data_IF_452975849730
#
_entry.id   IF_452975849730
#
_cell.length_a   1.000
_cell.length_b   1.000
_cell.length_c   1.000
_cell.angle_alpha   90.00
_cell.angle_beta   90.00
_cell.angle_gamma   90.00
#
_symmetry.space_group_name_H-M   'P 1'
#
loop_
_entity.id
_entity.type
_entity.pdbx_description
1 polymer ?
#
# COMPACT_ATOMS: atom_id res chain seq x y z
N UNK A 1 10.58 -14.94 -15.62
CA UNK A 1 8.95 -15.59 -15.34
C UNK A 1 8.26 -14.43 -16.50
N UNK A 2 7.20 -15.09 -17.30
CA UNK A 2 7.27 -13.89 -18.48
C UNK A 2 5.91 -13.17 -18.05
N UNK A 3 5.91 -12.11 -19.15
CA UNK A 3 4.49 -11.05 -18.98
C UNK A 3 2.83 -12.03 -18.81
N UNK A 4 3.37 -12.67 -19.45
CA UNK A 4 1.82 -13.65 -20.10
C UNK A 4 1.63 -14.28 -18.71
N UNK A 5 2.31 -14.73 -17.30
CA UNK A 5 1.23 -15.09 -16.04
C UNK A 5 0.98 -13.82 -15.56
N UNK A 6 1.34 -12.64 -15.75
CA UNK A 6 0.82 -11.47 -15.31
C UNK A 6 -1.11 -11.35 -16.04
N UNK A 7 -0.79 -11.07 -17.02
CA UNK A 7 -2.01 -10.85 -17.57
C UNK A 7 -3.46 -12.03 -17.49
N UNK A 8 -2.65 -13.14 -17.48
CA UNK A 8 -3.44 -14.57 -16.94
C UNK A 8 -3.82 -14.11 -15.74
N UNK A 9 -3.26 -13.76 -14.86
CA UNK A 9 -4.11 -13.83 -13.28
C UNK A 9 -4.70 -12.37 -12.92
N UNK A 10 -4.64 -11.25 -13.89
CA UNK A 10 -5.14 -10.23 -14.03
C UNK A 10 -6.99 -10.23 -14.74
N UNK A 11 -6.75 -11.46 -15.48
CA UNK A 11 -7.84 -11.70 -16.62
C UNK A 11 -9.14 -12.60 -15.52
N UNK A 12 -7.75 -13.66 -15.00
CA UNK A 12 -9.13 -13.88 -13.83
C UNK A 12 -9.61 -13.26 -12.45
N UNK A 13 -9.09 -12.58 -12.10
CA UNK A 13 -9.26 -10.93 -11.36
C UNK A 13 -10.66 -10.47 -11.70
N UNK A 14 -10.50 -10.02 -13.00
CA UNK A 14 -11.31 -9.58 -13.97
C UNK A 14 -13.09 -10.05 -14.34
N UNK A 15 -12.74 -11.32 -14.45
CA UNK A 15 -13.74 -12.71 -15.11
C UNK A 15 -14.24 -12.56 -13.54
N UNK A 16 -13.80 -12.54 -12.30
CA UNK A 16 -14.78 -12.78 -11.24
C UNK A 16 -15.60 -11.74 -10.77
N UNK A 17 -15.38 -10.30 -10.79
CA UNK A 17 -15.96 -8.96 -10.60
C UNK A 17 -17.03 -9.21 -11.85
N UNK A 18 -17.28 -10.19 -13.11
CA UNK A 18 -18.60 -9.83 -14.21
C UNK A 18 -19.22 -10.63 -13.77
N UNK A 19 -19.26 -12.32 -13.19
CA UNK A 19 -20.12 -12.81 -12.68
C UNK A 19 -20.74 -12.29 -11.73
N UNK A 20 -20.38 -11.37 -10.75
CA UNK A 20 -21.76 -10.81 -9.81
C UNK A 20 -22.90 -10.05 -10.53
N UNK A 21 -22.17 -9.64 -11.85
CA UNK A 21 -23.08 -8.28 -12.68
C UNK A 21 -24.55 -9.13 -12.91
N UNK A 22 -24.17 -10.41 -13.09
CA UNK A 22 -25.62 -11.17 -14.25
C UNK A 22 -26.73 -11.65 -13.51
N UNK A 23 -27.04 -11.54 -12.20
CA UNK A 23 -27.88 -11.30 -11.68
C UNK A 23 -28.86 -10.26 -11.62
N UNK A 24 -29.37 -10.05 -12.35
CA UNK A 24 -30.27 -8.78 -12.62
C UNK A 24 -31.74 -9.32 -12.76
N UNK A 25 -32.55 -10.20 -11.97
CA UNK A 25 -34.02 -10.47 -11.51
C UNK A 25 -35.00 -9.24 -12.37
N UNK A 26 -35.38 -9.13 -13.04
CA UNK A 26 -36.27 -8.40 -13.86
C UNK A 26 -37.46 -8.27 -12.64
N UNK A 27 -37.23 -7.66 -11.67
CA UNK A 27 -38.29 -6.42 -10.47
C UNK A 27 -38.90 -5.43 -11.15
N UNK A 28 -40.23 -5.36 -11.90
CA UNK A 28 -40.97 -3.93 -12.41
C UNK A 28 -40.70 -3.01 -10.62
N UNK A 29 -39.47 -2.91 -10.63
CA UNK A 29 -39.44 -1.46 -9.38
C UNK A 29 -40.08 -0.24 -9.48
N UNK A 30 -40.46 0.00 -8.62
CA UNK A 30 -40.85 1.25 -8.14
C UNK A 30 -39.56 1.91 -8.06
N UNK A 31 -38.94 3.23 -8.71
CA UNK A 31 -37.62 4.26 -8.91
C UNK A 31 -37.65 4.03 -7.21
N UNK A 32 -37.07 3.47 -6.35
CA UNK A 32 -36.66 3.63 -4.91
C UNK A 32 -35.61 4.60 -4.94
N UNK A 33 -35.20 5.74 -4.74
CA UNK A 33 -34.44 7.11 -5.22
C UNK A 33 -33.16 6.17 -4.39
N UNK A 34 -32.11 5.95 -4.57
CA UNK A 34 -30.73 5.64 -3.88
C UNK A 34 -30.91 6.57 -2.99
N UNK A 35 -30.71 6.32 -1.58
CA UNK A 35 -30.28 7.39 -0.67
C UNK A 35 -29.31 7.35 -0.33
N UNK A 36 -27.92 7.85 0.14
CA UNK A 36 -26.16 7.29 0.38
C UNK A 36 -26.62 7.14 2.00
N UNK A 37 -26.43 6.13 2.10
CA UNK A 37 -26.15 5.81 3.84
C UNK A 37 -25.11 6.50 4.62
N UNK A 38 -24.41 6.93 3.92
CA UNK A 38 -23.45 7.92 4.95
C UNK A 38 -24.22 9.17 5.29
N UNK A 39 -25.41 10.02 4.40
CA UNK A 39 -25.80 10.81 5.06
C UNK A 39 -27.21 10.63 6.07
N UNK A 40 -27.47 9.16 6.25
CA UNK A 40 -28.80 9.28 7.15
C UNK A 40 -28.08 8.96 8.51
N UNK A 41 -28.40 9.28 9.18
CA UNK A 41 -28.66 9.29 10.68
C UNK A 41 -28.15 7.93 11.47
N UNK A 42 -28.70 6.85 11.20
CA UNK A 42 -28.36 5.28 11.64
C UNK A 42 -26.77 4.97 11.56
N UNK A 43 -26.24 5.90 11.28
CA UNK A 43 -24.39 5.14 11.63
C UNK A 43 -24.09 3.80 10.98
N UNK A 44 -24.45 3.76 9.72
CA UNK A 44 -24.50 2.70 9.23
C UNK A 44 -22.79 1.87 9.22
N UNK A 45 -22.95 0.71 9.83
CA UNK A 45 -21.31 -0.39 9.51
C UNK A 45 -21.54 -0.61 7.78
N UNK A 46 -20.31 -0.53 7.66
CA UNK A 46 -19.78 -1.47 5.81
C UNK A 46 -18.49 -2.06 6.09
N UNK A 47 -18.97 -3.07 5.31
CA UNK A 47 -17.64 -4.19 4.78
C UNK A 47 -17.65 -4.21 3.53
N UNK A 48 -16.79 -4.83 2.88
CA UNK A 48 -16.04 -5.35 1.87
C UNK A 48 -14.82 -5.75 1.62
N UNK A 49 -14.43 -6.03 0.04
CA UNK A 49 -13.25 -6.45 -0.36
C UNK A 49 -13.13 -5.35 -0.93
N UNK A 50 -11.22 -5.08 -1.31
CA UNK A 50 -10.91 -4.10 -1.98
C UNK A 50 -9.08 -4.69 -2.40
N UNK A 51 -8.90 -3.50 -3.72
CA UNK A 51 -7.85 -3.96 -4.27
C UNK A 51 -6.81 -2.57 -4.08
N UNK A 52 -5.65 -2.77 -3.89
CA UNK A 52 -4.39 -1.63 -4.13
C UNK A 52 -3.54 -1.77 -5.14
N UNK A 53 -2.83 -1.00 -5.66
CA UNK A 53 -1.97 -1.41 -6.62
C UNK A 53 -1.45 0.48 -6.72
N UNK A 54 -0.37 0.27 -6.83
CA UNK A 54 0.35 1.43 -6.99
C UNK A 54 1.98 1.59 -7.37
N UNK A 55 2.50 2.84 -6.93
CA UNK A 55 4.29 2.96 -7.32
C UNK A 55 4.84 3.55 -6.20
N UNK A 56 5.96 3.49 -5.50
CA UNK A 56 7.30 4.53 -5.26
C UNK A 56 7.78 5.54 -6.06
N UNK A 57 7.17 7.05 -5.31
CA UNK A 57 7.41 8.28 -5.64
C UNK A 57 8.32 8.88 -4.79
N UNK A 58 9.28 8.32 -4.38
CA UNK A 58 10.46 9.19 -3.78
C UNK A 58 11.64 8.77 -4.66
N UNK A 59 12.86 9.19 -4.68
CA UNK A 59 14.19 9.22 -5.71
C UNK A 59 14.76 7.73 -5.23
N UNK A 60 14.62 7.08 -3.96
CA UNK A 60 15.11 6.17 -3.86
C UNK A 60 13.93 4.95 -4.15
N UNK A 61 13.26 4.97 -4.56
CA UNK A 61 12.25 4.14 -4.87
C UNK A 61 11.13 4.33 -5.80
N UNK A 62 11.96 5.15 -6.99
CA UNK A 62 11.94 5.06 -8.46
C UNK A 62 11.73 3.35 -8.84
N UNK A 63 10.49 3.01 -9.60
CA UNK A 63 10.41 1.83 -10.31
C UNK A 63 9.68 0.94 -8.97
N UNK A 64 10.04 1.14 -7.63
CA UNK A 64 8.79 0.39 -7.15
C UNK A 64 7.24 -0.09 -7.31
N UNK A 65 7.03 -0.94 -7.55
CA UNK A 65 5.51 -1.46 -7.86
C UNK A 65 4.94 -2.25 -6.74
N UNK A 66 3.52 -1.82 -6.33
CA UNK A 66 2.78 -2.72 -5.57
C UNK A 66 1.23 -3.05 -5.74
N UNK A 67 0.89 -4.32 -5.21
CA UNK A 67 -0.26 -5.02 -5.47
C UNK A 67 -0.43 -5.74 -4.41
N UNK A 68 -1.98 -5.08 -3.83
CA UNK A 68 -2.86 -5.63 -2.49
C UNK A 68 -4.08 -5.80 -2.63
N UNK A 69 -4.81 -7.18 -2.22
CA UNK A 69 -5.92 -7.39 -2.07
C UNK A 69 -6.17 -7.71 -0.64
N UNK A 70 -7.14 -7.44 -0.18
CA UNK A 70 -7.91 -7.39 1.57
C UNK A 70 -9.35 -6.86 1.08
N UNK A 71 -9.34 -6.78 2.50
CA UNK A 71 -10.78 -6.76 3.25
C UNK A 71 -11.16 -5.71 3.85
N UNK A 72 -12.37 -4.90 3.99
CA UNK A 72 -12.54 -3.30 5.11
C UNK A 72 -13.93 -3.43 5.67
N UNK A 73 -13.35 -3.21 6.95
CA UNK A 73 -14.95 -2.91 7.62
C UNK A 73 -14.69 -1.44 8.02
N UNK A 74 -15.88 -1.03 7.96
CA UNK A 74 -16.33 0.52 8.77
C UNK A 74 -17.22 1.14 9.92
N UNK A 75 -17.27 1.36 10.13
CA UNK A 75 -18.51 2.20 11.03
C UNK A 75 -18.60 4.02 11.00
N UNK A 76 -19.56 4.44 10.66
CA UNK A 76 -19.92 5.84 10.71
C UNK A 76 -20.12 5.70 12.34
N UNK A 77 -19.62 6.77 13.37
CA UNK A 77 -19.39 7.28 14.48
C UNK A 77 -20.43 8.07 14.44
N UNK A 78 -20.30 9.23 14.06
CA UNK A 78 -20.62 10.53 13.99
C UNK A 78 -22.34 11.13 13.38
N UNK A 79 -22.78 11.48 13.79
CA UNK A 79 -23.93 11.79 12.54
C UNK A 79 -23.80 13.20 11.79
N UNK A 80 -24.34 13.51 10.96
CA UNK A 80 -23.66 14.77 9.79
C UNK A 80 -23.23 16.17 10.87
N UNK A 81 -22.06 16.84 10.77
CA UNK A 81 -21.97 17.97 11.31
C UNK A 81 -20.82 18.91 10.18
N UNK A 82 -20.78 20.13 10.78
CA UNK A 82 -20.51 21.40 9.90
C UNK A 82 -21.19 21.64 9.23
N UNK A 83 -20.96 22.22 8.11
CA UNK A 83 -21.52 23.53 6.86
C UNK A 83 -21.00 23.35 6.11
N UNK A 84 -21.91 23.83 4.87
CA UNK A 84 -21.38 24.25 3.24
C UNK A 84 -20.22 23.15 2.82
N UNK A 85 -19.32 22.80 2.33
CA UNK A 85 -18.31 22.05 1.70
C UNK A 85 -17.59 20.96 2.82
N UNK A 86 -17.50 21.73 4.31
CA UNK A 86 -17.12 20.43 5.49
C UNK A 86 -18.23 19.90 6.15
N UNK A 87 -19.35 20.35 5.73
CA UNK A 87 -20.22 19.10 6.17
C UNK A 87 -19.83 17.43 6.71
N UNK A 88 -19.75 16.85 7.46
CA UNK A 88 -19.63 15.67 6.83
C UNK A 88 -19.98 14.71 8.50
N UNK A 89 -19.51 13.42 8.57
CA UNK A 89 -19.28 12.78 9.63
C UNK A 89 -17.96 11.63 9.54
N UNK A 90 -17.69 11.24 11.07
CA UNK A 90 -16.99 10.52 11.05
C UNK A 90 -16.71 9.45 11.15
N UNK A 91 -16.23 8.97 10.42
CA UNK A 91 -16.07 7.07 10.47
C UNK A 91 -14.66 6.59 10.86
N UNK A 92 -14.92 5.60 12.05
CA UNK A 92 -13.67 4.75 11.80
C UNK A 92 -13.76 3.36 11.24
N UNK A 93 -12.43 2.93 10.71
CA UNK A 93 -11.86 2.00 9.77
C UNK A 93 -10.97 1.37 10.07
N UNK A 94 -11.26 0.13 9.72
CA UNK A 94 -9.89 -1.22 9.17
C UNK A 94 -9.74 -1.88 8.31
N UNK A 95 -8.73 -2.12 8.03
CA UNK A 95 -8.50 -2.91 6.59
C UNK A 95 -7.25 -3.84 6.84
N UNK A 96 -7.64 -4.94 6.35
CA UNK A 96 -6.39 -6.43 6.23
C UNK A 96 -6.10 -6.72 4.72
N UNK A 97 -4.96 -6.97 4.53
CA UNK A 97 -4.49 -7.32 3.22
C UNK A 97 -3.77 -8.60 3.42
N UNK A 98 -3.92 -9.54 3.45
CA UNK A 98 -3.50 -10.87 3.30
C UNK A 98 -2.79 -11.23 2.17
N UNK A 99 -3.00 -11.00 0.74
CA UNK A 99 -1.94 -10.71 -0.61
C UNK A 99 -1.44 -9.50 -0.52
N UNK A 100 -0.50 -9.06 -0.44
CA UNK A 100 0.48 -7.67 -0.44
C UNK A 100 1.88 -7.98 -1.07
N UNK A 101 1.98 -7.55 -1.95
CA UNK A 101 3.38 -7.88 -3.22
C UNK A 101 4.12 -6.34 -3.35
N UNK A 102 5.33 -5.93 -3.14
CA UNK A 102 6.07 -5.42 -3.69
C UNK A 102 7.46 -5.85 -5.05
N UNK A 103 6.86 -5.02 -6.13
CA UNK A 103 8.06 -5.27 -7.32
C UNK A 103 9.25 -4.37 -7.09
N UNK A 104 10.24 -4.45 -6.65
CA UNK A 104 11.70 -3.59 -6.91
C UNK A 104 12.62 -3.82 -7.67
N UNK A 105 13.06 -2.59 -8.37
CA UNK A 105 14.11 -3.29 -9.43
C UNK A 105 15.25 -3.98 -8.56
N UNK A 106 15.78 -5.09 -9.48
CA UNK A 106 16.94 -5.15 -9.34
C UNK A 106 18.48 -5.01 -9.46
N UNK A 107 19.15 -5.53 -8.57
CA UNK A 107 20.80 -4.10 -8.60
C UNK A 107 21.48 -5.45 -8.12
N UNK A 108 22.34 -5.69 -8.88
CA UNK A 108 23.77 -6.31 -8.26
C UNK A 108 24.49 -5.46 -7.83
N UNK A 109 25.26 -6.38 -6.15
CA UNK A 109 25.77 -5.32 -5.43
C UNK A 109 27.04 -6.56 -4.63
N UNK A 110 28.01 -5.81 -4.37
CA UNK A 110 29.08 -6.66 -3.91
C UNK A 110 29.68 -5.78 -2.63
N UNK A 111 30.20 -6.58 -1.62
CA UNK A 111 30.46 -6.08 -0.41
C UNK A 111 32.32 -6.33 -0.83
N UNK A 112 33.02 -4.95 -0.67
CA UNK A 112 34.27 -4.46 -0.86
C UNK A 112 35.42 -4.37 0.70
N UNK A 113 36.24 -4.93 1.15
CA UNK A 113 36.90 -4.41 2.57
C UNK A 113 38.08 -4.11 1.45
N UNK A 114 38.72 -3.27 2.55
CA UNK A 114 40.36 -2.75 1.90
C UNK A 114 40.66 -3.62 2.83
N UNK A 115 41.53 -4.43 2.43
CA UNK A 115 42.91 -5.42 2.75
C UNK A 115 44.18 -4.95 2.41
N UNK A 116 44.49 -5.01 2.56
CA UNK A 116 46.42 -4.81 3.10
C UNK A 116 47.15 -5.40 1.92
N UNK A 117 47.65 -4.85 0.72
CA UNK A 117 48.45 -5.32 -0.56
C UNK A 117 49.46 -5.76 -0.32
N UNK A 118 50.16 -6.94 -0.86
CA UNK A 118 51.72 -7.64 -0.03
C UNK A 118 52.80 -6.61 -0.24
N UNK A 119 52.40 -5.44 -1.14
CA UNK A 119 53.70 -4.53 -1.01
C UNK A 119 53.15 -2.75 -0.49
N UNK A 120 52.52 -3.32 0.60
CA UNK A 120 52.05 -1.73 0.72
C UNK A 120 50.79 -0.59 0.30
N UNK A 121 50.28 -1.50 -0.36
CA UNK A 121 49.44 -0.99 -1.04
C UNK A 121 47.65 -1.31 -0.35
N UNK A 122 46.82 -0.34 -0.80
CA UNK A 122 45.54 -0.98 -0.23
C UNK A 122 45.37 -1.46 -1.59
N UNK A 123 44.53 -2.61 -1.26
CA UNK A 123 44.10 -3.14 -2.08
C UNK A 123 42.66 -3.45 -1.82
N UNK A 124 41.58 -4.06 -2.66
CA UNK A 124 40.19 -3.90 -2.24
C UNK A 124 39.87 -5.52 -2.49
N UNK A 125 39.39 -6.15 -1.20
CA UNK A 125 38.57 -8.05 -1.36
C UNK A 125 37.32 -7.23 -1.22
N UNK A 126 36.97 -8.21 -2.24
CA UNK A 126 35.58 -7.86 -2.86
C UNK A 126 34.74 -9.55 -2.72
N UNK A 127 33.72 -9.58 -1.82
CA UNK A 127 32.76 -10.68 -1.83
C UNK A 127 32.18 -10.75 -3.59
N UNK A 128 30.86 -11.89 -3.57
CA UNK A 128 30.77 -12.53 -4.78
C UNK A 128 29.57 -11.60 -5.22
N UNK A 129 29.42 -11.10 -6.48
CA UNK A 129 27.92 -10.51 -6.32
C UNK A 129 26.22 -10.83 -5.63
N UNK A 130 25.94 -10.01 -5.37
CA UNK A 130 24.82 -10.83 -4.90
C UNK A 130 23.82 -9.63 -5.22
N UNK A 131 22.48 -10.36 -5.64
CA UNK A 131 21.19 -9.50 -6.11
C UNK A 131 19.97 -8.66 -5.14
N UNK A 132 20.17 -7.95 -5.05
CA UNK A 132 19.29 -7.10 -4.13
C UNK A 132 17.98 -6.40 -5.17
N UNK A 133 16.83 -6.61 -4.11
CA UNK A 133 15.30 -6.19 -4.72
C UNK A 133 14.73 -7.42 -5.11
N UNK A 134 13.72 -7.35 -6.12
CA UNK A 134 12.92 -8.34 -6.59
C UNK A 134 11.61 -8.25 -6.11
N UNK A 135 11.06 -9.74 -5.87
CA UNK A 135 9.64 -9.22 -5.35
C UNK A 135 9.98 -9.41 -3.98
N UNK A 136 9.25 -8.83 -3.34
CA UNK A 136 8.30 -9.27 -1.84
C UNK A 136 7.26 -9.62 -1.89
N UNK A 137 6.71 -10.34 -0.79
CA UNK A 137 5.84 -10.55 -0.68
C UNK A 137 5.38 -10.35 1.20
N UNK A 138 3.95 -10.10 1.70
CA UNK A 138 3.86 -9.61 2.79
C UNK A 138 2.53 -10.15 3.29
N UNK A 139 2.40 -9.64 4.39
CA UNK A 139 0.83 -9.14 5.38
C UNK A 139 0.61 -7.63 5.56
N UNK A 140 -0.15 -7.28 5.38
CA UNK A 140 -0.54 -5.41 5.92
C UNK A 140 -2.22 -5.76 6.65
N UNK A 141 -1.81 -4.95 7.97
CA UNK A 141 -2.98 -4.03 8.36
C UNK A 141 -2.98 -2.91 8.86
N UNK A 142 -4.25 -2.40 8.51
CA UNK A 142 -4.48 -0.58 9.01
C UNK A 142 -4.99 -1.03 10.08
N UNK A 143 -5.08 -1.17 11.35
CA UNK A 143 -6.37 -0.91 12.03
C UNK A 143 -6.97 -0.06 12.53
N UNK A 144 -6.03 1.11 12.07
CA UNK A 144 -6.88 2.90 12.60
C UNK A 144 -7.09 3.32 10.83
N UNK A 145 -7.78 3.58 10.51
CA UNK A 145 -8.28 4.54 9.65
C UNK A 145 -9.81 5.38 10.33
N UNK A 146 -8.95 6.47 10.31
CA UNK A 146 -9.95 7.92 10.79
C UNK A 146 -10.53 7.92 9.56
N UNK A 147 -11.57 8.46 9.16
CA UNK A 147 -12.13 9.04 7.96
C UNK A 147 -13.07 9.88 7.90
N UNK A 148 -12.99 10.89 7.36
CA UNK A 148 -14.15 12.19 7.25
C UNK A 148 -14.80 12.33 6.01
N UNK A 149 -16.49 11.57 6.20
CA UNK A 149 -17.22 11.71 4.80
C UNK A 149 -17.77 13.30 4.70
N UNK A 150 -17.34 13.37 3.44
CA UNK A 150 -18.11 14.78 3.42
C UNK A 150 -19.99 14.37 2.93
N UNK A 151 -20.52 15.39 2.74
CA UNK A 151 -22.26 15.73 2.56
C UNK A 151 -21.63 15.71 1.01
N UNK A 152 -22.14 14.74 0.47
CA UNK A 152 -21.94 13.80 -0.99
C UNK A 152 -23.56 14.15 -1.78
N UNK A 153 -23.46 13.72 -3.13
CA UNK A 153 -24.76 13.74 -3.53
C UNK A 153 -25.29 12.19 -2.78
N UNK A 154 -26.91 11.77 -3.53
CA UNK A 154 -27.65 10.82 -3.46
C UNK A 154 -26.48 9.92 -3.69
N UNK A 155 -25.65 9.44 -4.20
CA UNK A 155 -24.83 8.55 -5.50
C UNK A 155 -22.93 8.54 -4.53
N UNK A 156 -22.55 10.00 -4.25
CA UNK A 156 -21.24 9.97 -4.26
C UNK A 156 -21.30 10.60 -2.91
N UNK A 157 -20.28 10.45 -2.18
CA UNK A 157 -19.59 10.33 -0.84
C UNK A 157 -17.91 10.48 -0.61
N UNK A 158 -17.62 12.16 -1.33
CA UNK A 158 -16.30 11.60 -1.21
C UNK A 158 -15.54 12.20 0.32
N UNK A 159 -14.59 11.74 0.65
CA UNK A 159 -13.63 11.34 1.69
C UNK A 159 -12.14 11.75 1.84
N UNK A 160 -11.84 12.29 3.10
CA UNK A 160 -10.67 12.24 3.24
C UNK A 160 -10.49 11.07 4.42
N UNK A 161 -8.78 10.80 4.69
CA UNK A 161 -8.53 9.90 5.91
C UNK A 161 -7.05 10.09 6.20
N UNK A 162 -6.88 9.68 7.37
CA UNK A 162 -5.50 9.39 7.60
C UNK A 162 -5.25 8.30 8.39
N UNK A 163 -4.75 7.22 8.42
CA UNK A 163 -4.58 5.90 8.86
C UNK A 163 -2.96 5.67 9.29
N UNK A 164 -3.17 4.73 10.11
CA UNK A 164 -1.29 3.75 10.81
C UNK A 164 -1.71 2.33 10.63
N UNK A 165 -1.31 1.71 10.40
CA UNK A 165 -0.79 0.44 9.84
C UNK A 165 0.40 -0.51 10.46
N UNK A 166 0.69 -1.45 9.75
CA UNK A 166 1.82 -2.26 10.20
C UNK A 166 1.74 -3.41 8.70
N UNK A 167 2.83 -3.63 8.45
CA UNK A 167 3.23 -4.61 7.09
C UNK A 167 4.11 -5.41 7.72
N UNK A 168 4.28 -6.61 7.75
CA UNK A 168 5.14 -7.82 7.62
C UNK A 168 5.63 -8.60 6.18
N UNK A 169 6.80 -8.41 5.87
CA UNK A 169 7.34 -9.00 4.39
C UNK A 169 8.12 -10.27 5.24
N UNK A 170 7.99 -10.57 3.68
CA UNK A 170 8.97 -12.62 3.86
C UNK A 170 10.64 -12.24 4.71
N UNK A 171 11.20 -10.73 3.56
CA UNK A 171 12.51 -10.45 3.67
C UNK A 171 12.14 -9.16 4.27
N UNK A 172 13.43 -8.54 5.04
CA UNK A 172 13.59 -7.50 5.28
C UNK A 172 13.64 -6.46 4.16
N UNK A 173 13.15 -5.38 4.01
CA UNK A 173 11.69 -4.79 2.99
C UNK A 173 12.42 -3.16 3.42
N UNK A 174 12.70 -2.10 2.64
CA UNK A 174 13.11 -2.84 1.63
C UNK A 174 14.44 -3.34 1.41
N UNK A 175 14.63 -4.00 0.69
CA UNK A 175 15.96 -4.49 0.71
C UNK A 175 17.06 -3.42 0.37
N UNK A 176 18.23 -2.98 0.83
CA UNK A 176 19.51 -2.62 1.38
C UNK A 176 20.50 -2.28 1.00
N UNK A 177 21.06 -2.33 -0.30
CA UNK A 177 22.77 -2.39 -0.03
C UNK A 177 23.54 -1.26 0.34
N UNK A 178 24.13 -1.18 1.57
CA UNK A 178 24.39 0.16 1.89
C UNK A 178 24.96 0.96 1.03
N UNK A 179 25.01 2.64 1.27
CA UNK A 179 25.69 3.48 0.33
C UNK A 179 26.98 3.74 -0.04
N UNK A 180 27.19 3.50 -1.40
CA UNK A 180 28.57 3.30 -1.88
C UNK A 180 29.66 4.18 -1.12
N UNK A 181 30.74 4.02 -0.06
CA UNK A 181 31.55 4.79 0.03
C UNK A 181 32.51 5.01 -0.86
N UNK A 182 32.50 6.15 -1.26
CA UNK A 182 33.57 6.52 -2.22
C UNK A 182 35.28 6.71 -1.64
N UNK A 183 36.06 6.26 -1.74
CA UNK A 183 37.15 6.52 -1.08
C UNK A 183 38.12 7.55 -1.97
N UNK A 184 38.74 8.43 -1.47
CA UNK A 184 39.84 9.63 -2.07
C UNK A 184 40.49 9.21 -3.38
N UNK A 185 40.25 7.53 -3.39
CA UNK A 185 41.39 7.16 -3.97
C UNK A 185 40.12 6.50 -5.40
N UNK A 186 38.85 7.08 -5.24
CA UNK A 186 38.20 5.83 -6.14
C UNK A 186 37.67 4.79 -6.33
N UNK A 187 38.11 4.16 -4.71
CA UNK A 187 36.80 3.06 -5.05
C UNK A 187 35.72 3.27 -3.87
N UNK A 188 34.80 2.53 -4.62
CA UNK A 188 33.03 2.59 -3.76
C UNK A 188 33.18 1.51 -2.90
N UNK A 189 33.55 1.54 -1.41
CA UNK A 189 33.08 0.63 -0.42
C UNK A 189 31.51 0.12 -0.11
N UNK A 190 30.83 -1.07 0.30
CA UNK A 190 29.92 -1.02 0.77
C UNK A 190 29.84 -1.05 2.12
N UNK A 191 29.48 0.07 2.98
CA UNK A 191 29.32 -0.63 4.46
C UNK A 191 27.94 -1.20 4.60
N UNK A 192 27.87 -3.09 3.80
CA UNK A 192 27.12 -3.07 4.80
C UNK A 192 27.67 -3.79 5.70
N UNK A 193 26.39 -4.15 6.96
CA UNK A 193 26.68 -4.85 8.44
C UNK A 193 26.95 -6.42 7.82
N UNK A 194 27.08 -7.44 9.09
CA UNK A 194 27.93 -8.39 8.98
C UNK A 194 26.81 -9.23 8.36
N UNK A 195 25.39 -8.95 8.34
CA UNK A 195 24.60 -10.12 8.04
C UNK A 195 24.28 -9.99 6.61
N UNK A 196 25.02 -9.28 5.42
CA UNK A 196 24.53 -9.55 4.47
C UNK A 196 23.40 -8.14 3.27
N UNK A 197 22.69 -8.24 2.28
CA UNK A 197 22.34 -7.53 1.41
C UNK A 197 20.59 -6.69 2.16
N UNK A 198 20.11 -7.26 3.41
CA UNK A 198 19.33 -6.93 3.48
C UNK A 198 19.10 -6.39 5.30
N UNK A 199 20.25 -6.52 5.88
CA UNK A 199 20.73 -6.08 7.42
C UNK A 199 19.99 -5.06 7.69
N UNK A 200 19.98 -3.99 7.17
CA UNK A 200 19.45 -2.55 7.82
C UNK A 200 18.46 -2.72 7.41
N UNK A 201 17.37 -2.95 7.28
CA UNK A 201 15.85 -2.92 7.60
C UNK A 201 15.48 -4.19 8.26
N UNK A 202 13.72 -3.84 8.41
CA UNK A 202 13.00 -4.63 9.41
C UNK A 202 12.05 -5.82 7.93
N UNK A 203 11.99 -6.51 8.59
CA UNK A 203 10.42 -7.42 7.88
C UNK A 203 9.37 -7.01 8.24
N UNK A 204 9.44 -6.19 9.51
CA UNK A 204 8.41 -5.26 10.47
C UNK A 204 8.49 -4.16 10.06
N UNK A 205 7.41 -3.09 9.29
CA UNK A 205 7.28 -1.87 9.21
C UNK A 205 6.09 -1.44 9.20
N UNK A 206 6.26 -0.16 9.64
CA UNK A 206 4.63 1.07 9.63
C UNK A 206 4.46 1.64 8.63
N UNK A 207 3.24 1.45 8.23
CA UNK A 207 2.20 2.02 7.41
C UNK A 207 1.33 3.30 7.32
N UNK A 208 2.55 4.45 8.24
CA UNK A 208 1.40 5.99 7.86
C UNK A 208 0.91 5.85 6.88
N UNK A 209 -0.42 6.54 6.54
CA UNK A 209 -1.29 7.03 5.89
C UNK A 209 -1.77 7.95 5.11
N UNK A 210 -2.25 9.02 4.51
CA UNK A 210 -3.32 10.14 4.09
C UNK A 210 -4.05 9.18 2.72
N UNK A 211 -4.88 9.43 2.79
CA UNK A 211 -5.76 9.28 1.35
C UNK A 211 -7.08 10.05 1.23
N UNK A 212 -7.20 10.06 0.02
CA UNK A 212 -8.68 10.82 -0.74
C UNK A 212 -9.66 9.80 -1.59
N UNK A 213 -10.80 9.85 -1.32
CA UNK A 213 -11.87 9.20 -2.40
C UNK A 213 -13.00 9.60 -2.46
N UNK A 214 -14.05 8.55 -3.03
CA UNK A 214 -15.04 8.53 -3.01
C UNK A 214 -15.51 7.34 -2.91
N UNK A 215 -17.12 7.26 -2.64
CA UNK A 215 -18.15 6.28 -2.45
C UNK A 215 -18.87 6.22 -3.41
N UNK A 216 -19.25 5.49 -4.15
CA UNK A 216 -20.04 5.64 -5.40
C UNK A 216 -21.32 4.66 -5.01
N UNK A 217 -22.48 5.10 -4.69
CA UNK A 217 -23.32 3.74 -4.61
C UNK A 217 -23.92 3.73 -5.60
N UNK A 218 -24.00 2.65 -5.92
CA UNK A 218 -24.87 1.34 -7.16
C UNK A 218 -26.52 1.33 -6.56
N UNK A 219 -26.15 1.16 -5.12
CA UNK A 219 -27.44 0.85 -4.49
C UNK A 219 -27.67 1.40 -3.46
N UNK A 220 -28.34 1.72 -2.21
CA UNK A 220 -28.83 2.33 -1.24
C UNK A 220 -27.68 1.51 -0.15
N UNK A 221 -27.79 0.52 -0.09
CA UNK A 221 -26.93 -0.48 0.51
C UNK A 221 -25.40 -1.39 -0.16
N UNK A 222 -25.31 -0.54 -1.37
CA UNK A 222 -23.83 -0.82 -1.95
C UNK A 222 -22.97 0.03 -2.54
N UNK A 223 -21.45 0.36 -2.30
CA UNK A 223 -20.76 1.18 -3.02
C UNK A 223 -19.75 0.65 -3.85
N UNK A 224 -18.94 1.00 -4.72
CA UNK A 224 -18.10 0.92 -5.30
C UNK A 224 -17.35 2.15 -4.74
N UNK A 225 -16.12 1.90 -4.41
CA UNK A 225 -14.88 2.70 -3.65
C UNK A 225 -13.96 2.81 -4.13
N UNK A 226 -13.64 4.45 -4.60
CA UNK A 226 -12.39 4.60 -5.19
C UNK A 226 -11.44 5.30 -4.67
N UNK A 227 -10.40 4.93 -4.28
CA UNK A 227 -9.77 6.15 -3.38
C UNK A 227 -7.72 5.97 -4.01
N UNK A 228 -7.15 7.03 -3.66
CA UNK A 228 -5.62 7.08 -3.71
C UNK A 228 -5.25 7.57 -2.20
N UNK A 229 -4.34 6.62 -1.91
CA UNK A 229 -3.20 6.98 -0.28
C UNK A 229 -1.65 7.35 -1.33
N UNK A 230 -1.50 8.33 -0.10
CA UNK A 230 0.15 8.25 -0.08
C UNK A 230 0.53 7.20 0.93
N UNK A 231 1.39 6.68 0.74
CA UNK A 231 1.87 5.48 2.00
C UNK A 231 3.26 6.05 2.51
N UNK A 232 3.57 5.68 3.55
CA UNK A 232 5.00 6.01 3.87
C UNK A 232 5.16 4.33 4.48
N UNK A 233 6.10 3.89 3.79
CA UNK A 233 6.76 2.28 4.70
C UNK A 233 7.72 2.51 5.62
N UNK A 234 7.85 2.57 6.69
CA UNK A 234 9.08 2.51 7.91
C UNK A 234 9.32 1.79 9.06
N UNK A 235 10.73 1.08 8.76
CA UNK A 235 10.78 0.68 10.39
C UNK A 235 10.70 1.01 11.52
N UNK A 236 10.72 2.45 11.44
CA UNK A 236 10.78 2.69 12.91
C UNK A 236 11.90 2.98 13.78
N UNK A 237 12.89 2.67 13.24
CA UNK A 237 14.43 1.69 14.05
C UNK A 237 13.75 0.39 14.62
N UNK A 238 13.02 -0.66 13.86
CA UNK A 238 12.89 -1.89 14.43
C UNK A 238 14.00 -2.08 13.50
N UNK A 239 14.47 -1.86 12.68
CA UNK A 239 15.43 -2.24 12.27
C UNK A 239 17.05 -1.14 12.09
N UNK A 240 18.14 -1.79 11.63
CA UNK A 240 19.35 -0.91 12.11
C UNK A 240 19.33 0.71 11.55
N UNK A 241 18.79 0.68 10.46
CA UNK A 241 18.19 2.21 9.97
C UNK A 241 17.00 2.16 8.93
N UNK A 242 16.52 3.27 8.92
CA UNK A 242 15.58 3.69 7.70
C UNK A 242 15.67 4.29 6.37
N UNK A 243 16.30 3.59 5.57
CA UNK A 243 17.26 4.40 4.24
C UNK A 243 15.96 4.89 3.64
N UNK A 244 16.27 6.31 3.51
CA UNK A 244 15.48 7.18 3.34
C UNK A 244 13.88 7.87 3.47
N UNK A 245 13.09 8.13 2.27
CA UNK A 245 11.63 8.62 2.55
C UNK A 245 11.25 7.36 1.78
N UNK A 246 10.45 6.25 2.13
CA UNK A 246 9.66 5.09 1.37
C UNK A 246 8.40 5.13 1.27
N UNK A 247 7.87 6.29 0.32
CA UNK A 247 6.58 6.53 0.20
C UNK A 247 6.34 6.49 -1.58
N UNK A 248 5.02 6.26 -1.53
CA UNK A 248 4.02 5.41 -2.65
C UNK A 248 2.92 6.49 -2.38
N UNK A 249 2.08 6.23 -3.52
CA UNK A 249 0.85 6.51 -4.26
C UNK A 249 0.17 5.59 -4.88
N UNK A 250 -0.98 4.71 -3.75
CA UNK A 250 -1.64 3.98 -4.11
C UNK A 250 -3.09 4.42 -4.43
N UNK A 251 -3.35 3.37 -5.78
CA UNK A 251 -5.07 3.66 -5.94
C UNK A 251 -5.59 2.40 -5.13
N UNK A 252 -7.19 2.49 -4.82
CA UNK A 252 -7.85 2.11 -4.04
C UNK A 252 -9.13 1.56 -4.91
N UNK A 253 -9.50 0.17 -5.11
CA UNK A 253 -10.73 0.07 -5.99
C UNK A 253 -11.19 -0.81 -4.85
N UNK A 254 -12.58 -0.98 -4.34
CA UNK A 254 -13.11 -1.49 -3.43
C UNK A 254 -14.63 -1.82 -3.94
N UNK A 255 -15.51 -2.77 -3.08
CA UNK A 255 -16.32 -2.65 -3.23
C UNK A 255 -16.97 -3.38 -1.96
N UNK A 256 -18.12 -2.11 -1.17
CA UNK A 256 -18.51 -2.13 0.05
C UNK A 256 -20.22 -2.76 0.21
N UNK A 257 -20.49 -3.36 1.11
CA UNK A 257 -22.02 -3.58 1.94
C UNK A 257 -22.52 -2.58 3.02
N UNK A 258 -23.38 -1.55 2.95
CA UNK A 258 -23.84 -0.41 3.90
C UNK A 258 -25.12 -1.56 4.40
N UNK A 259 -24.69 -0.97 6.23
CA UNK A 259 -25.79 -1.80 6.82
C UNK A 259 -26.12 -1.20 8.09
#
# INVERSE_FOLDING_TARGET
MTATRIFLRLGIALALLSCAAGAQSNSSGTNVAITNPVQQEMRPFNFGGLMQSGFGVTEDRGGFKFLMAGIHAGKVLSGMHGRGMVRGNFEYAAEAFPFWQSYTPTTQRQNCVAAAGPIGGVGAQCSAPFTIGGTFTGVSITPIILRWNFAGTRRFAPWVQGAGGLLWTNHKYPAFGGLPLTSSAGFSYSTLGDNGPNDETSVWNFTPQFGVGVHYFTRANRSIDLGANAIHISSASLGDKNPGVNASVQFTLGYSWWK
#
